data_IF_179440983977
#
_entry.id   IF_179440983977
#
_cell.length_a   1.000
_cell.length_b   1.000
_cell.length_c   1.000
_cell.angle_alpha   90.00
_cell.angle_beta   90.00
_cell.angle_gamma   90.00
#
_symmetry.space_group_name_H-M   'P 1'
#
loop_
_entity.id
_entity.type
_entity.pdbx_description
1 polymer ?
#
# COMPACT_ATOMS: atom_id res chain seq x y z
N UNK A 1 10.87 31.07 96.69
CA UNK A 1 10.79 30.21 95.42
C UNK A 1 11.98 29.68 95.25
N UNK A 2 12.20 28.23 95.27
CA UNK A 2 13.63 27.47 94.93
C UNK A 2 13.76 27.75 94.20
N UNK A 3 15.22 28.28 93.46
CA UNK A 3 16.30 27.91 92.23
C UNK A 3 15.55 26.81 91.60
N UNK A 4 15.77 25.46 92.04
CA UNK A 4 15.41 24.48 92.02
C UNK A 4 14.38 23.96 91.08
N UNK A 5 13.00 25.00 91.31
CA UNK A 5 11.76 24.76 90.99
C UNK A 5 11.86 25.45 89.87
N UNK A 6 12.15 26.57 89.62
CA UNK A 6 12.22 27.30 88.69
C UNK A 6 13.21 26.90 86.95
N UNK A 7 14.24 26.13 87.69
CA UNK A 7 14.99 25.42 86.45
C UNK A 7 14.37 23.97 86.25
N UNK A 8 13.64 23.18 87.34
CA UNK A 8 12.58 22.30 86.33
C UNK A 8 11.72 22.71 85.54
N UNK A 9 11.02 23.78 86.03
CA UNK A 9 9.73 24.41 85.00
C UNK A 9 10.32 24.61 83.68
N UNK A 10 11.52 25.42 83.67
CA UNK A 10 12.37 25.65 82.48
C UNK A 10 12.66 24.42 81.50
N UNK A 11 13.18 23.12 82.24
CA UNK A 11 13.34 22.24 81.27
C UNK A 11 12.06 21.60 81.06
N UNK A 12 11.06 21.10 81.53
CA UNK A 12 9.93 21.11 81.10
C UNK A 12 9.24 21.56 79.77
N UNK A 13 9.43 22.89 80.56
CA UNK A 13 9.29 23.44 78.90
C UNK A 13 10.23 23.85 77.79
N UNK A 14 11.27 23.65 77.62
CA UNK A 14 12.03 23.34 76.71
C UNK A 14 11.36 21.86 76.20
N UNK A 15 11.18 20.69 77.09
CA UNK A 15 10.74 19.66 76.90
C UNK A 15 9.53 19.19 75.97
N UNK A 16 8.84 19.96 76.27
CA UNK A 16 7.29 20.24 75.73
C UNK A 16 7.38 21.06 74.46
N UNK A 17 8.00 22.04 74.54
CA UNK A 17 8.32 22.95 73.32
C UNK A 17 9.26 21.65 72.02
N UNK A 18 10.02 20.93 72.56
CA UNK A 18 11.04 19.80 70.98
C UNK A 18 10.14 18.97 70.67
N UNK A 19 8.85 18.65 71.68
CA UNK A 19 8.27 17.35 71.76
C UNK A 19 7.22 17.97 70.06
N UNK A 20 5.98 19.22 70.77
CA UNK A 20 5.80 19.65 69.67
C UNK A 20 6.66 19.98 68.39
N UNK A 21 7.81 20.46 68.57
CA UNK A 21 8.16 20.48 67.14
C UNK A 21 8.53 19.47 66.61
N UNK A 22 8.30 18.60 67.63
CA UNK A 22 9.12 16.89 66.72
C UNK A 22 7.42 16.36 65.99
N UNK A 23 6.45 16.91 66.65
CA UNK A 23 5.24 16.18 66.18
C UNK A 23 5.14 17.28 65.05
N UNK A 24 5.23 18.65 65.17
CA UNK A 24 5.03 19.43 63.75
C UNK A 24 5.83 18.89 62.54
N UNK A 25 7.25 18.33 62.65
CA UNK A 25 7.87 17.66 61.60
C UNK A 25 7.64 16.40 60.93
N UNK A 26 6.99 15.67 61.92
CA UNK A 26 6.26 14.76 61.50
C UNK A 26 5.23 14.72 60.37
N UNK A 27 4.39 15.52 60.64
CA UNK A 27 3.01 16.24 60.20
C UNK A 27 3.44 16.38 58.83
N UNK A 28 4.55 17.80 58.74
CA UNK A 28 5.19 18.45 57.41
C UNK A 28 5.59 17.20 56.33
N UNK A 29 6.03 16.12 57.41
CA UNK A 29 6.68 15.11 56.60
C UNK A 29 6.30 14.22 55.40
N UNK A 30 4.82 14.12 56.41
CA UNK A 30 3.91 13.18 55.67
C UNK A 30 2.56 13.96 54.64
N UNK A 31 2.74 15.24 54.97
CA UNK A 31 2.38 16.26 53.67
C UNK A 31 2.84 16.13 52.83
N UNK A 32 4.12 16.53 52.70
CA UNK A 32 5.36 16.63 51.63
C UNK A 32 5.15 15.12 50.97
N UNK A 33 5.17 14.11 51.58
CA UNK A 33 5.48 12.90 51.00
C UNK A 33 4.05 12.26 50.17
N UNK A 34 2.96 12.35 50.87
CA UNK A 34 1.72 12.69 50.25
C UNK A 34 1.69 13.25 48.99
N UNK A 35 1.70 14.81 49.13
CA UNK A 35 2.05 15.87 47.71
C UNK A 35 3.20 15.08 46.34
N UNK A 36 4.30 14.46 46.98
CA UNK A 36 5.26 14.06 46.42
C UNK A 36 4.82 12.61 45.43
N UNK A 37 3.81 11.86 46.03
CA UNK A 37 3.53 10.95 45.59
C UNK A 37 1.95 11.10 44.85
N UNK A 38 1.51 12.00 45.16
CA UNK A 38 0.23 12.96 44.38
C UNK A 38 0.85 13.25 42.94
N UNK A 39 1.84 13.98 43.03
CA UNK A 39 2.72 14.37 41.64
C UNK A 39 3.40 13.70 40.74
N UNK A 40 3.50 12.58 41.57
CA UNK A 40 4.03 11.58 40.74
C UNK A 40 2.56 10.57 39.50
N UNK A 41 1.62 10.39 40.93
CA UNK A 41 0.25 10.03 40.26
C UNK A 41 0.42 10.52 38.86
N UNK A 42 -0.09 12.18 39.57
CA UNK A 42 -0.39 13.18 38.13
C UNK A 42 0.65 13.28 36.65
N UNK A 43 1.56 12.95 37.00
CA UNK A 43 2.65 12.89 36.40
C UNK A 43 2.21 11.75 35.18
N UNK A 44 2.09 10.55 35.49
CA UNK A 44 2.16 9.18 35.13
C UNK A 44 0.60 9.19 34.30
N UNK A 45 -0.58 9.45 35.45
CA UNK A 45 -2.00 9.87 34.48
C UNK A 45 -1.69 10.55 32.97
N UNK A 46 -0.72 11.93 33.20
CA UNK A 46 -1.00 12.70 31.84
C UNK A 46 -0.06 11.82 30.79
N UNK A 47 0.93 11.03 31.45
CA UNK A 47 1.72 10.27 30.43
C UNK A 47 0.38 9.42 30.13
N UNK A 48 -0.35 8.64 30.48
CA UNK A 48 -0.71 7.59 29.96
C UNK A 48 -1.98 8.23 29.67
N UNK A 49 -2.59 9.52 29.45
CA UNK A 49 -3.58 10.13 28.64
C UNK A 49 -2.47 9.97 27.31
N UNK A 50 -1.32 10.92 27.36
CA UNK A 50 -0.67 11.34 25.86
C UNK A 50 -1.05 9.55 25.35
N UNK A 51 0.05 8.82 26.05
CA UNK A 51 0.19 7.53 24.97
C UNK A 51 -1.55 6.79 24.43
N UNK A 52 -2.72 7.30 25.76
CA UNK A 52 -3.89 6.92 24.68
C UNK A 52 -4.22 7.43 23.58
N UNK A 53 -3.94 8.89 23.62
CA UNK A 53 -4.41 9.93 22.66
C UNK A 53 -3.20 9.29 21.43
N UNK A 54 -2.11 9.33 21.60
CA UNK A 54 -1.49 8.79 20.52
C UNK A 54 -1.78 7.38 19.76
N UNK A 55 -2.22 6.61 20.55
CA UNK A 55 -2.80 5.28 20.39
C UNK A 55 -3.99 4.76 19.51
N UNK A 56 -5.16 6.29 20.35
CA UNK A 56 -6.47 6.47 19.69
C UNK A 56 -6.40 6.84 18.14
N UNK A 57 -5.42 8.01 18.03
CA UNK A 57 -4.97 8.55 16.53
C UNK A 57 -4.43 7.31 15.49
N UNK A 58 -3.46 6.30 16.18
CA UNK A 58 -3.50 5.77 15.64
C UNK A 58 -4.18 4.65 14.43
N UNK A 59 -5.12 4.20 16.12
CA UNK A 59 -6.11 3.64 15.53
C UNK A 59 -7.54 3.80 14.85
N UNK A 60 -7.28 5.07 14.47
CA UNK A 60 -8.20 5.56 13.37
C UNK A 60 -7.49 5.69 12.19
N UNK A 61 -6.17 6.18 12.16
CA UNK A 61 -5.65 5.93 10.95
C UNK A 61 -6.12 4.16 10.39
N UNK A 62 -5.41 3.54 11.16
CA UNK A 62 -5.55 1.87 10.94
C UNK A 62 -6.58 1.81 10.34
N UNK A 63 -7.91 2.15 10.87
CA UNK A 63 -9.38 1.70 10.60
C UNK A 63 -9.36 2.63 9.00
N UNK A 64 -9.36 3.87 8.90
CA UNK A 64 -9.13 4.07 7.61
C UNK A 64 -8.07 3.74 6.50
N UNK A 65 -7.07 2.74 6.31
CA UNK A 65 -6.51 2.51 5.86
C UNK A 65 -7.18 0.31 5.52
N UNK A 66 -7.71 0.45 6.75
CA UNK A 66 -8.35 -0.70 6.41
C UNK A 66 -9.25 -0.92 5.75
N UNK A 67 -9.98 0.29 5.86
CA UNK A 67 -11.67 0.88 5.12
C UNK A 67 -11.17 0.49 3.50
N UNK A 68 -9.88 1.26 3.05
CA UNK A 68 -9.59 1.41 1.90
C UNK A 68 -8.71 0.34 0.84
N UNK A 69 -8.56 -0.86 2.26
CA UNK A 69 -8.20 -1.74 1.56
C UNK A 69 -8.81 -2.93 1.20
N UNK A 70 -10.04 -2.46 2.25
CA UNK A 70 -11.25 -3.77 2.17
C UNK A 70 -12.19 -2.91 0.50
N UNK A 71 -12.06 -1.91 0.45
CA UNK A 71 -13.01 -1.16 -0.79
C UNK A 71 -12.23 -1.53 -2.22
N UNK A 72 -10.93 -2.00 -1.98
CA UNK A 72 -9.72 -2.33 -2.79
C UNK A 72 -10.47 -3.35 -3.45
N UNK A 73 -10.29 -4.13 -2.26
CA UNK A 73 -10.42 -5.61 -2.28
C UNK A 73 -11.58 -5.95 -2.97
N UNK A 74 -13.24 -5.18 -2.41
CA UNK A 74 -14.14 -5.34 -3.30
C UNK A 74 -13.95 -4.93 -4.67
N UNK A 75 -13.38 -3.85 -5.14
CA UNK A 75 -13.41 -3.47 -6.42
C UNK A 75 -12.68 -4.74 -7.41
N UNK A 76 -11.94 -5.04 -6.73
CA UNK A 76 -10.68 -6.61 -7.45
C UNK A 76 -11.68 -7.59 -7.69
N UNK A 77 -12.21 -7.58 -6.27
CA UNK A 77 -13.51 -8.93 -6.46
C UNK A 77 -14.45 -9.00 -7.73
N UNK A 78 -14.63 -7.62 -8.08
CA UNK A 78 -15.86 -7.38 -9.19
C UNK A 78 -15.34 -7.08 -10.83
N UNK A 79 -13.95 -6.47 -10.40
CA UNK A 79 -13.17 -7.00 -11.86
C UNK A 79 -12.78 -8.21 -12.19
N UNK A 80 -12.26 -9.20 -10.96
CA UNK A 80 -12.24 -10.80 -11.58
C UNK A 80 -13.54 -11.42 -11.97
N UNK A 81 -14.59 -11.08 -11.20
CA UNK A 81 -15.93 -11.31 -11.66
C UNK A 81 -16.29 -11.06 -13.04
N UNK A 82 -16.05 -9.99 -13.40
CA UNK A 82 -16.16 -9.36 -14.64
C UNK A 82 -14.99 -10.01 -15.38
N UNK A 83 -13.99 -10.64 -15.14
CA UNK A 83 -12.99 -11.50 -15.83
C UNK A 83 -13.58 -12.88 -16.54
N UNK A 84 -14.53 -13.22 -15.70
CA UNK A 84 -15.52 -14.58 -15.67
C UNK A 84 -16.67 -13.92 -17.08
N UNK A 85 -16.46 -12.93 -17.39
CA UNK A 85 -17.46 -12.79 -19.12
C UNK A 85 -17.09 -13.67 -19.60
N UNK A 86 -17.61 -14.09 -21.13
CA UNK A 86 -17.43 -14.53 -21.98
C UNK A 86 -16.82 -13.59 -23.15
N UNK A 87 -17.07 -12.69 -22.97
CA UNK A 87 -16.14 -11.67 -23.83
C UNK A 87 -14.75 -11.40 -23.12
N UNK A 88 -14.64 -11.73 -21.86
CA UNK A 88 -13.15 -11.63 -21.74
C UNK A 88 -12.03 -13.22 -21.27
N UNK A 89 -13.19 -13.94 -21.68
CA UNK A 89 -12.65 -15.63 -21.87
C UNK A 89 -12.40 -15.30 -23.51
N UNK A 90 -12.83 -14.79 -24.13
CA UNK A 90 -12.73 -14.65 -25.86
C UNK A 90 -11.55 -13.70 -26.07
N UNK A 91 -11.35 -12.81 -25.47
CA UNK A 91 -10.13 -11.62 -25.70
C UNK A 91 -8.96 -12.34 -24.88
N UNK A 92 -8.98 -13.09 -24.09
CA UNK A 92 -7.83 -13.68 -23.10
C UNK A 92 -7.43 -15.21 -24.26
N UNK A 93 -8.13 -16.16 -25.19
CA UNK A 93 -8.27 -16.93 -25.80
C UNK A 93 -7.47 -16.02 -27.04
N UNK A 94 -7.89 -15.14 -27.62
CA UNK A 94 -7.30 -14.54 -28.72
C UNK A 94 -5.83 -13.82 -28.31
N UNK A 95 -5.60 -13.11 -26.88
CA UNK A 95 -4.18 -12.45 -27.02
C UNK A 95 -2.63 -14.03 -26.84
N UNK A 96 -3.64 -14.79 -26.03
CA UNK A 96 -3.02 -15.95 -25.94
C UNK A 96 -2.42 -17.03 -27.69
N UNK A 97 -3.36 -16.55 -28.31
CA UNK A 97 -3.08 -17.34 -29.43
C UNK A 97 -1.72 -16.62 -30.34
N UNK A 98 -1.96 -14.57 -29.79
CA UNK A 98 -1.40 -13.74 -30.20
C UNK A 98 0.03 -13.21 -29.94
N UNK A 99 1.14 -13.57 -29.47
CA UNK A 99 2.17 -13.10 -28.74
C UNK A 99 2.57 -12.34 -29.39
N UNK A 100 2.32 -11.63 -30.65
CA UNK A 100 2.88 -10.90 -31.81
C UNK A 100 2.34 -9.40 -31.55
N UNK A 101 1.16 -9.61 -30.30
CA UNK A 101 0.53 -8.15 -29.82
C UNK A 101 1.26 -7.69 -29.26
N UNK A 102 2.43 -7.96 -28.82
CA UNK A 102 3.48 -7.64 -27.27
C UNK A 102 4.51 -6.91 -28.21
N UNK A 103 4.29 -5.71 -27.86
CA UNK A 103 5.23 -4.30 -28.53
C UNK A 103 6.73 -4.87 -28.22
N UNK A 104 7.47 -4.73 -29.28
CA UNK A 104 9.09 -4.62 -29.59
C UNK A 104 9.93 -4.06 -28.29
N UNK A 105 9.23 -2.62 -28.40
CA UNK A 105 9.47 -1.90 -27.73
C UNK A 105 10.27 -2.24 -26.37
N UNK A 106 8.70 -3.09 -25.97
CA UNK A 106 8.52 -3.35 -24.52
C UNK A 106 9.43 -4.39 -23.98
N UNK A 107 9.90 -5.15 -24.53
CA UNK A 107 11.05 -6.50 -24.72
C UNK A 107 12.21 -5.45 -25.00
N UNK A 108 12.48 -4.54 -25.87
CA UNK A 108 13.62 -3.71 -25.55
C UNK A 108 13.77 -3.36 -23.56
N UNK A 109 12.81 -2.87 -23.56
CA UNK A 109 12.89 -2.39 -22.05
C UNK A 109 13.30 -2.90 -21.06
N UNK A 110 12.41 -4.31 -21.36
CA UNK A 110 12.80 -5.40 -20.37
C UNK A 110 14.30 -5.86 -20.42
N UNK A 111 15.02 -6.10 -21.45
CA UNK A 111 16.44 -6.43 -21.44
C UNK A 111 17.17 -4.81 -20.50
N UNK A 112 17.09 -3.57 -21.18
CA UNK A 112 17.78 -2.82 -20.61
C UNK A 112 17.46 -2.55 -19.25
N UNK A 113 16.27 -2.72 -18.91
CA UNK A 113 16.01 -2.79 -17.45
C UNK A 113 16.73 -3.59 -16.17
N UNK A 114 17.33 -4.85 -17.24
CA UNK A 114 18.37 -5.88 -16.46
C UNK A 114 19.88 -5.75 -16.42
N UNK A 115 20.16 -4.31 -17.66
CA UNK A 115 20.98 -4.86 -18.33
C UNK A 115 21.49 -3.37 -18.61
N UNK A 116 22.22 -2.40 -17.52
CA UNK A 116 22.27 -0.91 -17.51
C UNK A 116 23.21 -0.58 -18.98
N UNK A 117 24.05 -1.94 -19.20
CA UNK A 117 25.35 -1.71 -20.60
C UNK A 117 24.86 -2.36 -21.08
N UNK A 118 23.78 -2.87 -22.26
CA UNK A 118 24.12 -3.33 -23.60
C UNK A 118 24.19 -2.46 -24.49
N UNK A 119 25.70 -2.84 -25.88
CA UNK A 119 25.60 -2.22 -26.74
C UNK A 119 24.33 -2.79 -27.94
N UNK A 120 24.11 -1.77 -28.65
CA UNK A 120 22.40 -1.90 -29.32
C UNK A 120 22.62 -3.51 -30.86
N UNK A 121 23.80 -3.81 -30.82
CA UNK A 121 24.42 -4.68 -31.32
C UNK A 121 23.96 -6.24 -30.34
N UNK A 122 24.22 -6.29 -29.13
CA UNK A 122 24.02 -7.28 -28.23
C UNK A 122 22.71 -7.12 -27.39
N UNK A 123 21.77 -6.05 -27.76
CA UNK A 123 20.70 -6.01 -27.21
C UNK A 123 19.67 -6.99 -28.86
N UNK A 124 19.78 -6.36 -29.54
CA UNK A 124 19.70 -7.25 -30.86
C UNK A 124 19.83 -8.51 -30.79
N UNK A 125 20.72 -9.34 -30.68
CA UNK A 125 21.16 -10.55 -30.22
C UNK A 125 20.10 -11.59 -28.92
N UNK A 126 20.35 -10.58 -28.14
CA UNK A 126 19.21 -11.20 -27.04
C UNK A 126 18.07 -11.04 -26.75
N UNK A 127 17.59 -10.65 -27.93
CA UNK A 127 16.28 -9.74 -28.26
C UNK A 127 15.06 -10.95 -29.02
N UNK A 128 16.31 -11.95 -29.92
CA UNK A 128 15.84 -13.08 -31.01
C UNK A 128 15.53 -14.02 -29.79
N UNK A 129 16.54 -14.35 -28.83
CA UNK A 129 16.01 -15.17 -27.99
C UNK A 129 14.80 -15.02 -26.85
N UNK A 130 14.70 -13.73 -26.42
CA UNK A 130 13.62 -13.45 -25.84
C UNK A 130 12.80 -13.75 -26.34
N UNK A 131 11.41 -14.66 -25.23
CA UNK A 131 10.06 -15.13 -25.85
C UNK A 131 9.50 -14.67 -24.88
N UNK A 132 8.62 -13.68 -24.93
CA UNK A 132 7.57 -13.28 -24.05
C UNK A 132 5.90 -13.86 -24.99
N UNK A 133 5.28 -14.70 -24.09
CA UNK A 133 3.82 -15.25 -24.37
C UNK A 133 2.77 -14.43 -23.50
N UNK A 134 1.89 -14.41 -23.68
CA UNK A 134 0.68 -14.38 -22.79
C UNK A 134 0.57 -16.02 -21.70
N UNK A 135 0.20 -15.93 -20.62
CA UNK A 135 0.06 -16.95 -20.24
C UNK A 135 -1.22 -17.84 -20.49
N UNK A 136 -1.37 -19.27 -20.28
CA UNK A 136 -2.70 -19.96 -20.84
C UNK A 136 -4.03 -18.92 -20.16
N UNK A 137 -4.88 -19.22 -21.29
CA UNK A 137 -6.28 -18.49 -20.44
C UNK A 137 -7.20 -18.94 -19.55
N UNK A 138 -6.67 -20.37 -18.89
CA UNK A 138 -7.13 -20.92 -17.78
C UNK A 138 -6.69 -19.70 -16.65
N UNK A 139 -5.57 -19.26 -16.68
CA UNK A 139 -5.37 -18.34 -15.56
C UNK A 139 -6.09 -17.25 -16.00
N UNK A 140 -6.62 -16.31 -14.75
CA UNK A 140 -7.29 -15.21 -14.73
C UNK A 140 -6.48 -14.11 -14.43
N UNK A 141 -5.59 -14.10 -13.44
CA UNK A 141 -4.83 -13.54 -13.30
C UNK A 141 -4.17 -12.26 -13.98
N UNK A 142 -3.77 -12.80 -15.55
CA UNK A 142 -3.03 -12.07 -15.94
C UNK A 142 -3.62 -11.23 -17.17
N UNK A 143 -5.28 -11.38 -17.44
CA UNK A 143 -5.78 -10.22 -17.98
C UNK A 143 -7.18 -9.55 -17.25
N UNK A 144 -7.11 -8.46 -17.19
CA UNK A 144 -7.98 -7.66 -15.88
C UNK A 144 -8.58 -6.86 -17.00
N UNK A 145 -9.80 -6.65 -17.08
CA UNK A 145 -10.61 -5.88 -17.87
C UNK A 145 -10.89 -4.18 -16.68
N UNK A 146 -10.74 -3.42 -17.34
CA UNK A 146 -10.55 -2.32 -16.49
C UNK A 146 -11.51 -1.60 -16.30
N UNK A 147 -12.49 -1.45 -17.26
CA UNK A 147 -13.57 -0.74 -17.76
C UNK A 147 -15.06 -0.99 -18.31
N UNK A 148 -14.84 -2.63 -18.15
CA UNK A 148 -15.70 -3.83 -18.88
C UNK A 148 -17.24 -3.25 -17.73
N UNK A 149 -18.40 -2.86 -18.43
CA UNK A 149 -19.40 -2.49 -17.81
C UNK A 149 -19.71 -0.81 -17.27
N UNK A 150 -19.03 -0.21 -17.80
CA UNK A 150 -19.31 1.23 -17.92
C UNK A 150 -20.24 1.86 -18.98
N UNK A 151 -21.43 1.63 -18.74
CA UNK A 151 -21.86 1.98 -20.04
C UNK A 151 -21.90 4.07 -20.33
N UNK A 152 -21.83 4.81 -21.31
CA UNK A 152 -21.61 3.57 -22.43
C UNK A 152 -20.40 4.09 -22.14
N UNK A 153 -19.33 2.60 -22.96
CA UNK A 153 -18.18 2.85 -23.34
C UNK A 153 -17.66 2.52 -24.08
N UNK A 154 -17.01 3.41 -25.48
CA UNK A 154 -16.26 3.51 -26.79
C UNK A 154 -15.60 2.19 -26.98
N UNK A 155 -14.42 2.45 -25.89
CA UNK A 155 -13.53 1.36 -25.79
C UNK A 155 -13.60 0.61 -24.43
N UNK A 156 -12.79 -0.65 -24.63
CA UNK A 156 -12.83 -1.44 -23.72
C UNK A 156 -11.04 -1.16 -22.90
N UNK A 157 -10.96 -1.35 -22.30
CA UNK A 157 -9.56 -1.45 -21.63
C UNK A 157 -8.82 -2.19 -20.91
N UNK A 158 -7.51 -2.89 -21.10
CA UNK A 158 -7.28 -4.04 -20.51
C UNK A 158 -5.95 -4.47 -19.89
N UNK A 159 -5.71 -4.46 -19.05
CA UNK A 159 -4.28 -4.56 -18.55
C UNK A 159 -4.00 -5.92 -18.51
N UNK A 160 -2.95 -6.53 -19.45
CA UNK A 160 -2.25 -7.71 -19.80
C UNK A 160 -1.11 -7.52 -19.09
N UNK A 161 -0.62 -9.18 -19.10
CA UNK A 161 0.96 -9.46 -18.60
C UNK A 161 1.51 -10.71 -19.29
N UNK A 162 2.57 -10.36 -20.05
CA UNK A 162 3.15 -11.30 -20.73
C UNK A 162 3.85 -11.62 -19.95
N UNK A 163 4.74 -13.21 -19.77
CA UNK A 163 6.00 -13.54 -19.14
C UNK A 163 6.67 -14.11 -19.91
N UNK A 164 8.01 -14.28 -19.49
CA UNK A 164 8.99 -15.38 -20.16
C UNK A 164 9.52 -15.78 -19.17
N UNK A 165 8.78 -17.24 -19.21
CA UNK A 165 9.13 -18.60 -18.23
C UNK A 165 11.02 -18.94 -18.04
N UNK A 166 11.54 -18.53 -19.20
CA UNK A 166 12.56 -19.27 -19.32
C UNK A 166 13.58 -18.42 -18.62
N UNK A 167 13.47 -17.27 -18.27
CA UNK A 167 14.43 -15.88 -17.45
C UNK A 167 13.67 -15.17 -16.33
N UNK A 168 12.11 -15.77 -16.35
CA UNK A 168 11.11 -15.06 -14.67
C UNK A 168 11.27 -13.90 -14.84
N UNK A 169 10.87 -13.53 -15.80
CA UNK A 169 10.52 -12.44 -16.28
C UNK A 169 9.50 -11.54 -16.67
N UNK A 170 8.67 -10.53 -16.46
CA UNK A 170 7.10 -10.16 -16.83
C UNK A 170 7.10 -8.71 -17.60
N UNK A 171 6.19 -8.24 -18.39
CA UNK A 171 6.12 -7.12 -18.40
C UNK A 171 3.97 -7.19 -18.67
N UNK A 172 4.31 -5.91 -17.85
CA UNK A 172 3.05 -5.45 -17.93
C UNK A 172 2.14 -4.17 -19.19
N UNK A 173 1.25 -4.39 -19.78
CA UNK A 173 0.84 -3.97 -20.68
C UNK A 173 -0.60 -2.86 -20.42
N UNK A 174 -0.91 -2.26 -21.32
CA UNK A 174 -2.26 -1.50 -21.47
C UNK A 174 -2.80 -1.49 -22.89
N UNK A 175 -3.54 -2.29 -22.89
CA UNK A 175 -4.42 -2.47 -24.25
C UNK A 175 -5.81 -1.40 -24.26
N UNK A 176 -5.61 -1.30 -25.47
CA UNK A 176 -7.74 -0.45 -25.50
C UNK A 176 -7.73 -1.44 -26.74
N UNK A 177 -9.15 -1.61 -26.59
CA UNK A 177 -9.96 -2.46 -27.40
C UNK A 177 -10.98 -1.87 -28.44
N UNK A 178 -11.02 -1.46 -29.03
CA UNK A 178 -11.68 -0.53 -29.80
C UNK A 178 -13.23 -1.52 -29.61
N UNK A 179 -14.84 -1.16 -29.45
CA UNK A 179 -16.12 -1.77 -29.45
C UNK A 179 -17.18 -1.15 -30.15
N UNK A 180 -17.84 -1.92 -30.88
CA UNK A 180 -18.90 -1.03 -31.51
C UNK A 180 -20.30 -0.70 -30.30
N UNK A 181 -20.49 0.48 -30.54
CA UNK A 181 -21.54 0.88 -29.01
C UNK A 181 -23.04 0.66 -29.49
N UNK A 182 -23.41 -0.39 -30.55
CA UNK A 182 -24.66 -0.71 -30.81
C UNK A 182 -24.73 -2.03 -29.66
N UNK A 183 -23.39 -3.22 -30.14
CA UNK A 183 -23.65 -4.70 -29.70
C UNK A 183 -22.41 -4.72 -28.58
N UNK A 184 -21.48 -3.63 -28.22
CA UNK A 184 -20.54 -3.69 -27.31
C UNK A 184 -19.51 -4.87 -27.85
N UNK A 185 -19.88 -5.55 -29.02
CA UNK A 185 -18.60 -6.36 -29.12
C UNK A 185 -17.82 -5.96 -30.46
N UNK A 186 -15.86 -6.09 -29.57
CA UNK A 186 -15.05 -5.80 -30.29
C UNK A 186 -15.03 -5.75 -32.13
N UNK A 187 -13.97 -4.46 -32.23
CA UNK A 187 -13.73 -4.29 -33.39
C UNK A 187 -12.98 -5.57 -34.11
N UNK A 188 -13.31 -6.00 -35.26
CA UNK A 188 -12.33 -6.98 -35.68
C UNK A 188 -11.96 -6.21 -37.24
N UNK A 189 -10.24 -6.56 -37.52
CA UNK A 189 -9.72 -5.93 -38.90
C UNK A 189 -10.19 -7.06 -39.99
N UNK A 190 -9.85 -6.62 -40.94
CA UNK A 190 -10.29 -7.07 -42.07
C UNK A 190 -9.92 -9.32 -42.33
N UNK A 191 -9.11 -9.45 -41.39
CA UNK A 191 -8.79 -10.90 -41.16
C UNK A 191 -10.02 -11.47 -40.72
N UNK A 192 -10.30 -10.63 -39.88
CA UNK A 192 -11.57 -10.85 -38.63
C UNK A 192 -10.83 -11.21 -37.44
N UNK A 193 -9.51 -10.99 -37.21
CA UNK A 193 -9.23 -10.66 -36.24
C UNK A 193 -9.53 -9.56 -34.77
N UNK A 194 -9.25 -9.85 -33.67
CA UNK A 194 -9.46 -8.51 -32.74
C UNK A 194 -8.66 -7.54 -33.02
N UNK A 195 -9.21 -6.44 -32.82
CA UNK A 195 -8.16 -5.24 -32.91
C UNK A 195 -7.70 -5.20 -31.51
N UNK A 196 -6.28 -5.24 -31.12
CA UNK A 196 -5.18 -4.41 -29.97
C UNK A 196 -4.66 -3.28 -30.41
N UNK A 197 -4.95 -2.34 -29.60
CA UNK A 197 -4.10 -1.47 -29.47
C UNK A 197 -3.35 -1.21 -28.43
N UNK A 198 -2.05 -1.47 -28.00
CA UNK A 198 -1.15 -1.45 -26.77
C UNK A 198 -0.75 -0.14 -26.93
N UNK A 199 -1.58 0.74 -25.47
CA UNK A 199 -1.37 2.15 -25.23
C UNK A 199 0.15 2.29 -24.76
N UNK A 200 0.27 1.50 -23.35
CA UNK A 200 1.55 1.40 -22.50
C UNK A 200 1.99 0.33 -22.42
N UNK A 201 3.03 0.61 -21.53
CA UNK A 201 3.67 -1.21 -20.96
C UNK A 201 4.53 -0.68 -19.71
N UNK A 202 5.24 -1.43 -18.98
CA UNK A 202 5.76 -1.61 -17.68
C UNK A 202 6.69 -2.31 -18.12
N UNK A 203 7.76 -2.51 -18.39
CA UNK A 203 8.94 -3.65 -18.09
C UNK A 203 10.11 -3.59 -16.96
N UNK A 204 9.57 -3.01 -15.85
CA UNK A 204 10.27 -2.83 -14.91
C UNK A 204 11.21 -1.46 -14.82
N UNK A 205 10.74 -0.48 -15.93
CA UNK A 205 11.57 0.49 -15.41
C UNK A 205 9.88 1.90 -15.17
N UNK A 206 8.82 1.40 -14.84
CA UNK A 206 7.23 2.09 -15.07
C UNK A 206 7.28 2.23 -16.34
N UNK A 207 5.76 2.51 -16.37
CA UNK A 207 4.79 2.86 -16.97
C UNK A 207 5.46 3.71 -18.22
N UNK A 208 5.81 3.66 -19.37
CA UNK A 208 5.76 4.13 -20.46
C UNK A 208 4.79 4.02 -21.71
N UNK A 209 4.57 5.54 -22.81
CA UNK A 209 3.77 5.03 -23.48
C UNK A 209 4.55 4.28 -24.78
N UNK A 210 3.64 3.63 -26.02
CA UNK A 210 3.87 3.12 -27.31
C UNK A 210 3.61 4.50 -27.81
N UNK A 211 4.33 4.80 -28.47
CA UNK A 211 4.45 5.10 -29.61
C UNK A 211 4.02 5.36 -31.24
N UNK A 212 2.95 5.18 -31.53
CA UNK A 212 2.88 4.88 -32.74
C UNK A 212 3.35 5.37 -33.54
N UNK A 213 4.23 5.18 -34.45
CA UNK A 213 5.07 5.30 -35.20
C UNK A 213 3.90 6.42 -36.48
N UNK A 214 3.62 7.50 -36.30
CA UNK A 214 2.96 7.79 -37.61
C UNK A 214 3.69 7.54 -39.25
N UNK A 215 2.77 6.33 -39.72
CA UNK A 215 2.98 5.77 -41.25
C UNK A 215 3.36 7.05 -42.50
#
# INVERSE_FOLDING_TARGET
MSFKEDVFAKVITYITIAVLLGAMLVEAFVIYTERSEKKDTEARLASAQDTISNLSQVNLNLQEENQELQDFKNNWENLVIVADDETCQMLREDLYARPELIPREAAEASLLAEQEELTDEEAEELLEEVRFAFPPPGDKEWLLPLNLGNQPSVEYLFYARAVDEERDRSIDLLYEVPVRGEDEKPLTDEDGEIIWKCMAYDAGLGWQLVTEEEE
#
